data_IF_870457002007
#
_entry.id   IF_870457002007
#
_cell.length_a   1.000
_cell.length_b   1.000
_cell.length_c   1.000
_cell.angle_alpha   90.00
_cell.angle_beta   90.00
_cell.angle_gamma   90.00
#
_symmetry.space_group_name_H-M   'P 1'
#
loop_
_entity.id
_entity.type
_entity.pdbx_description
1 polymer ?
#
# COMPACT_ATOMS: atom_id res chain seq x y z
N UNK A 1 26.73 -41.70 39.96
CA UNK A 1 24.90 -41.78 39.62
C UNK A 1 24.26 -41.12 40.12
N UNK A 2 24.90 -39.73 40.93
CA UNK A 2 24.39 -38.38 41.42
C UNK A 2 24.68 -36.85 40.51
N UNK A 3 26.03 -37.49 39.50
CA UNK A 3 26.09 -35.89 39.02
C UNK A 3 25.36 -35.34 38.05
N UNK A 4 24.47 -36.62 37.45
CA UNK A 4 24.02 -36.64 36.23
C UNK A 4 22.49 -35.84 36.73
N UNK A 5 22.18 -35.53 37.59
CA UNK A 5 21.17 -35.52 37.71
C UNK A 5 21.01 -33.51 38.66
N UNK A 6 21.94 -33.27 38.76
CA UNK A 6 22.37 -31.68 39.04
C UNK A 6 22.60 -31.29 37.58
N UNK A 7 23.27 -31.74 36.89
CA UNK A 7 23.21 -30.76 35.28
C UNK A 7 21.48 -30.67 34.82
N UNK A 8 21.05 -31.77 34.79
CA UNK A 8 19.71 -31.63 34.26
C UNK A 8 18.59 -30.83 34.92
N UNK A 9 18.78 -30.63 36.56
CA UNK A 9 17.80 -29.26 36.64
C UNK A 9 18.50 -28.39 37.00
N UNK A 10 19.73 -27.89 36.68
CA UNK A 10 20.40 -26.71 36.37
C UNK A 10 19.75 -26.14 35.25
N UNK A 11 19.56 -26.96 33.78
CA UNK A 11 19.47 -26.79 32.54
C UNK A 11 17.70 -26.39 32.54
N UNK A 12 17.02 -26.96 33.39
CA UNK A 12 16.01 -26.51 33.21
C UNK A 12 15.43 -25.76 33.96
N UNK A 13 16.12 -25.12 35.00
CA UNK A 13 16.26 -23.80 35.40
C UNK A 13 16.39 -22.35 34.24
N UNK A 14 17.39 -22.86 33.59
CA UNK A 14 18.10 -21.81 32.69
C UNK A 14 17.18 -21.50 31.57
N UNK A 15 16.27 -22.46 31.12
CA UNK A 15 15.19 -22.48 30.18
C UNK A 15 13.91 -21.41 30.47
N UNK A 16 13.88 -22.01 31.68
CA UNK A 16 12.50 -21.60 32.06
C UNK A 16 12.83 -19.67 32.84
N UNK A 17 14.12 -19.61 33.53
CA UNK A 17 14.42 -17.71 33.30
C UNK A 17 14.35 -17.08 31.88
N UNK A 18 15.26 -18.13 30.96
CA UNK A 18 15.09 -17.48 29.64
C UNK A 18 13.45 -16.94 28.89
N UNK A 19 12.65 -17.94 28.94
CA UNK A 19 11.14 -17.79 28.94
C UNK A 19 10.69 -16.81 29.81
N UNK A 20 11.00 -16.79 30.92
CA UNK A 20 10.11 -16.09 31.69
C UNK A 20 10.64 -14.24 31.22
N UNK A 21 11.69 -14.19 30.74
CA UNK A 21 12.41 -12.90 30.40
C UNK A 21 11.86 -11.87 29.01
N UNK A 22 12.20 -13.56 27.91
CA UNK A 22 11.38 -13.06 26.78
C UNK A 22 10.01 -12.73 27.16
N UNK A 23 9.19 -13.57 27.63
CA UNK A 23 7.99 -13.18 27.55
C UNK A 23 7.34 -11.84 28.63
N UNK A 24 8.28 -11.62 29.05
CA UNK A 24 8.12 -9.68 29.84
C UNK A 24 8.65 -9.05 29.21
N UNK A 25 9.37 -9.11 28.31
CA UNK A 25 10.39 -8.27 27.08
C UNK A 25 8.76 -7.96 26.45
N UNK A 26 7.95 -9.22 25.40
CA UNK A 26 6.98 -9.18 25.16
C UNK A 26 5.82 -8.12 25.73
N UNK A 27 5.26 -8.58 26.60
CA UNK A 27 4.53 -7.69 27.49
C UNK A 27 4.59 -6.32 27.88
N UNK A 28 6.20 -6.07 27.73
CA UNK A 28 6.24 -4.87 27.92
C UNK A 28 6.27 -3.86 26.18
N UNK A 29 6.80 -4.33 25.53
CA UNK A 29 6.22 -4.10 23.48
C UNK A 29 5.11 -4.12 23.96
N UNK A 30 4.19 -4.74 23.84
CA UNK A 30 2.54 -5.06 23.61
C UNK A 30 2.05 -3.50 24.55
N UNK A 31 2.00 -3.65 25.90
CA UNK A 31 1.58 -2.47 26.29
C UNK A 31 2.20 -1.02 25.74
N UNK A 32 3.56 -0.79 25.34
CA UNK A 32 3.76 0.50 24.88
C UNK A 32 3.12 1.09 23.42
N UNK A 33 2.76 -0.55 22.56
CA UNK A 33 1.86 -0.49 21.56
C UNK A 33 0.72 0.02 21.72
N UNK A 34 -0.14 -0.46 23.00
CA UNK A 34 -1.46 -0.17 23.04
C UNK A 34 -1.32 1.16 23.65
N UNK A 35 -0.41 1.69 24.45
CA UNK A 35 -0.30 3.43 24.57
C UNK A 35 -0.62 4.11 23.47
N UNK A 36 0.80 3.91 22.41
CA UNK A 36 0.60 4.90 21.16
C UNK A 36 -0.77 4.92 20.31
N UNK A 37 -1.27 3.71 20.34
CA UNK A 37 -2.59 3.40 19.62
C UNK A 37 -3.66 4.08 19.94
N UNK A 38 -3.94 4.17 21.28
CA UNK A 38 -4.92 4.73 22.14
C UNK A 38 -4.84 5.82 22.34
N UNK A 39 -3.59 6.72 22.39
CA UNK A 39 -2.89 8.16 21.87
C UNK A 39 -3.50 8.84 20.85
N UNK A 40 -2.96 7.73 19.67
CA UNK A 40 -3.41 8.88 18.55
C UNK A 40 -5.05 8.20 18.40
N UNK A 41 -5.69 7.24 18.71
CA UNK A 41 -7.10 7.25 18.31
C UNK A 41 -7.98 8.06 19.02
N UNK A 42 -7.81 8.39 20.47
CA UNK A 42 -8.77 9.63 21.40
C UNK A 42 -8.05 10.76 20.41
N UNK A 43 -6.51 11.08 20.12
CA UNK A 43 -6.79 12.28 19.66
C UNK A 43 -7.05 13.04 18.00
N UNK A 44 -7.83 11.70 17.17
CA UNK A 44 -8.55 11.95 16.10
C UNK A 44 -9.72 11.14 16.04
N UNK A 45 -10.16 10.74 17.39
CA UNK A 45 -11.65 10.31 17.39
C UNK A 45 -11.98 8.93 16.42
N UNK A 46 -10.91 8.08 16.54
CA UNK A 46 -10.82 7.04 15.73
C UNK A 46 -11.73 6.02 16.21
N UNK A 47 -12.71 5.87 15.50
CA UNK A 47 -13.81 4.51 16.14
C UNK A 47 -13.23 3.11 16.00
N UNK A 48 -12.62 2.46 15.33
CA UNK A 48 -12.26 1.08 15.16
C UNK A 48 -10.48 0.91 14.44
N UNK A 49 -9.44 0.51 14.81
CA UNK A 49 -8.09 0.20 13.69
C UNK A 49 -7.53 -0.92 14.13
N UNK A 50 -7.21 -1.53 13.28
CA UNK A 50 -6.51 -3.02 13.24
C UNK A 50 -5.40 -2.52 12.50
N UNK A 51 -4.38 -3.15 13.47
CA UNK A 51 -3.00 -3.06 12.90
C UNK A 51 -1.64 -4.99 13.07
N UNK A 52 -1.26 -4.81 11.93
CA UNK A 52 -0.48 -5.89 11.48
C UNK A 52 0.89 -5.61 11.72
N UNK A 53 2.19 -6.29 12.28
CA UNK A 53 3.10 -6.54 12.04
C UNK A 53 3.41 -8.23 11.78
N UNK A 54 4.93 -7.42 10.93
CA UNK A 54 5.31 -9.11 10.80
C UNK A 54 7.12 -8.81 11.16
N UNK A 55 7.62 -9.81 11.58
CA UNK A 55 9.37 -10.14 11.76
C UNK A 55 9.89 -11.56 11.83
N UNK A 56 10.15 -11.67 10.82
CA UNK A 56 10.66 -12.90 9.92
C UNK A 56 9.36 -13.84 9.49
N UNK A 57 8.30 -13.30 8.89
CA UNK A 57 7.41 -13.83 8.64
C UNK A 57 6.20 -14.38 9.81
N UNK A 58 6.56 -13.89 10.93
CA UNK A 58 6.24 -14.11 12.66
C UNK A 58 5.23 -13.11 12.05
N UNK A 59 3.86 -12.93 12.28
CA UNK A 59 2.85 -12.28 12.42
C UNK A 59 2.12 -11.40 13.73
N UNK A 60 2.18 -10.63 13.99
CA UNK A 60 1.45 -10.14 15.56
C UNK A 60 0.48 -8.93 15.00
N UNK A 61 -1.11 -9.57 15.77
CA UNK A 61 -1.62 -8.80 15.22
C UNK A 61 -2.54 -7.77 16.57
N UNK A 62 -2.66 -6.62 16.63
CA UNK A 62 -3.08 -5.76 17.44
C UNK A 62 -4.61 -5.21 16.85
N UNK A 63 -5.70 -5.22 17.67
CA UNK A 63 -7.18 -4.37 17.42
C UNK A 63 -7.53 -3.43 18.33
N UNK A 64 -8.56 -3.01 17.73
CA UNK A 64 -8.65 -1.52 19.02
C UNK A 64 -10.54 -0.81 18.42
N UNK A 65 -11.54 -0.99 18.91
CA UNK A 65 -12.54 -0.22 19.15
C UNK A 65 -12.86 -0.84 18.29
N UNK A 66 -14.55 -0.23 17.24
CA UNK A 66 -15.39 -1.19 16.48
C UNK A 66 -14.89 -0.86 15.33
N UNK A 67 -15.61 -1.88 14.19
CA UNK A 67 -15.63 -1.82 12.85
C UNK A 67 -17.19 -0.86 12.70
N UNK A 68 -17.90 -1.05 13.31
CA UNK A 68 -19.14 -0.08 13.31
C UNK A 68 -19.47 0.64 14.74
N UNK A 69 -19.67 2.02 14.73
CA UNK A 69 -20.14 2.50 16.36
C UNK A 69 -21.98 2.12 16.09
N UNK A 70 -22.89 1.68 14.77
CA UNK A 70 -24.15 1.18 14.98
C UNK A 70 -24.32 -0.04 15.66
N UNK A 71 -23.64 -1.15 15.28
CA UNK A 71 -23.62 -2.59 15.22
C UNK A 71 -22.86 -3.15 16.59
N UNK A 72 -22.02 -2.43 17.13
CA UNK A 72 -20.97 -2.21 17.71
C UNK A 72 -20.01 -2.99 17.78
N UNK A 73 -20.03 -3.88 16.63
CA UNK A 73 -19.30 -5.02 16.10
C UNK A 73 -17.76 -4.52 16.33
N UNK A 74 -16.69 -5.42 17.09
CA UNK A 74 -15.34 -5.12 17.49
C UNK A 74 -14.40 -5.40 15.86
N UNK A 75 -13.62 -4.27 15.98
CA UNK A 75 -12.63 -4.11 15.11
C UNK A 75 -11.69 -5.00 15.65
N UNK A 76 -11.25 -5.81 14.27
CA UNK A 76 -10.59 -7.42 14.34
C UNK A 76 -9.66 -7.42 12.94
N UNK A 77 -8.54 -8.41 12.65
CA UNK A 77 -7.89 -8.59 11.70
C UNK A 77 -8.26 -9.13 10.77
N UNK A 78 -9.39 -9.60 10.70
CA UNK A 78 -10.42 -9.93 9.56
C UNK A 78 -11.46 -8.68 9.04
N UNK A 79 -11.71 -7.59 9.99
CA UNK A 79 -12.25 -6.64 9.50
C UNK A 79 -11.85 -5.84 7.55
N UNK A 80 -12.53 -5.70 6.97
CA UNK A 80 -12.60 -4.96 5.97
C UNK A 80 -12.53 -3.67 5.75
N UNK A 81 -11.56 -2.46 5.56
CA UNK A 81 -11.42 -1.43 5.25
C UNK A 81 -10.79 -1.05 4.18
N UNK A 82 -11.39 0.07 3.49
CA UNK A 82 -11.16 0.83 2.21
C UNK A 82 -9.74 1.32 2.57
N UNK A 83 -9.05 0.86 1.80
CA UNK A 83 -7.25 1.13 1.87
C UNK A 83 -6.88 2.55 0.68
N UNK A 84 -7.66 3.11 0.46
CA UNK A 84 -7.22 3.61 -0.79
C UNK A 84 -6.24 3.85 -1.53
N UNK A 85 -5.25 4.97 -1.43
CA UNK A 85 -4.29 5.15 -2.46
C UNK A 85 -3.29 4.00 -2.26
N UNK A 86 -3.44 3.03 -1.31
CA UNK A 86 -2.39 1.99 -1.26
C UNK A 86 -2.67 0.77 -2.22
N UNK A 87 -4.15 0.94 -2.59
CA UNK A 87 -4.60 0.25 -4.31
C UNK A 87 -3.80 0.46 -5.11
N UNK A 88 -3.14 1.37 -5.42
CA UNK A 88 -1.88 1.55 -6.40
C UNK A 88 -0.74 0.27 -6.59
N UNK A 89 -0.36 -0.01 -5.59
CA UNK A 89 0.25 -0.98 -4.88
C UNK A 89 -0.06 -2.32 -5.74
N UNK A 90 -1.01 -2.61 -5.76
CA UNK A 90 -1.82 -3.71 -6.48
C UNK A 90 -1.83 -3.47 -7.75
N UNK A 91 -1.87 -2.52 -8.42
CA UNK A 91 -2.52 -1.89 -9.70
C UNK A 91 -0.51 -2.03 -9.87
N UNK A 92 0.61 -1.51 -10.03
CA UNK A 92 1.69 -1.55 -9.92
C UNK A 92 2.00 -2.87 -10.19
N UNK A 93 1.43 -3.73 -9.54
CA UNK A 93 2.08 -5.39 -9.40
C UNK A 93 1.10 -6.07 -10.52
N UNK A 94 -0.24 -5.62 -10.81
CA UNK A 94 -0.82 -6.18 -11.89
C UNK A 94 0.34 -5.93 -13.10
N UNK A 95 0.20 -4.38 -13.34
CA UNK A 95 1.28 -3.95 -14.73
C UNK A 95 2.59 -4.72 -14.70
N UNK A 96 3.15 -4.80 -13.55
CA UNK A 96 4.63 -5.73 -13.76
C UNK A 96 4.11 -7.51 -13.74
N UNK A 97 3.29 -7.86 -13.57
CA UNK A 97 2.58 -9.05 -13.75
C UNK A 97 2.76 -9.29 -15.24
N UNK A 98 2.05 -8.14 -15.67
CA UNK A 98 2.11 -8.30 -17.80
C UNK A 98 2.83 -8.30 -17.60
N UNK A 99 4.30 -7.72 -17.42
CA UNK A 99 5.42 -6.99 -17.99
C UNK A 99 6.26 -8.94 -18.05
N UNK A 100 6.56 -9.50 -16.84
CA UNK A 100 6.75 -11.07 -16.61
C UNK A 100 6.87 -11.70 -17.35
N UNK A 101 5.18 -11.78 -17.24
CA UNK A 101 4.24 -12.54 -19.24
C UNK A 101 4.84 -12.24 -20.21
N UNK A 102 5.52 -11.09 -20.91
CA UNK A 102 5.63 -10.59 -22.11
C UNK A 102 4.62 -9.92 -22.48
N UNK A 103 3.50 -9.52 -21.77
CA UNK A 103 2.15 -9.02 -22.12
C UNK A 103 2.25 -7.45 -22.56
N UNK A 104 3.23 -6.73 -21.79
CA UNK A 104 3.47 -5.23 -22.06
C UNK A 104 4.72 -5.27 -22.15
N UNK A 105 5.32 -4.16 -22.01
CA UNK A 105 6.38 -3.64 -21.70
C UNK A 105 6.03 -2.34 -20.74
N UNK A 106 6.70 -2.12 -19.73
CA UNK A 106 6.60 -0.52 -18.63
C UNK A 106 7.29 0.61 -19.98
N UNK A 107 7.76 0.18 -20.63
CA UNK A 107 8.35 1.08 -21.41
C UNK A 107 7.64 1.88 -23.03
N UNK A 108 6.36 0.77 -23.24
CA UNK A 108 5.21 1.05 -23.74
C UNK A 108 4.68 1.98 -23.82
N UNK A 109 4.42 2.82 -25.26
CA UNK A 109 3.56 4.24 -25.20
C UNK A 109 1.87 3.09 -24.65
N UNK A 110 0.92 3.67 -23.94
CA UNK A 110 -0.46 2.98 -23.74
C UNK A 110 -1.08 2.96 -24.77
N UNK A 111 -1.07 3.70 -26.00
CA UNK A 111 -1.73 3.93 -27.17
C UNK A 111 -1.26 2.41 -27.89
N UNK A 112 -0.19 1.81 -27.54
CA UNK A 112 -0.18 0.17 -28.58
C UNK A 112 -1.36 -0.58 -27.59
N UNK A 113 -1.95 -0.43 -26.65
CA UNK A 113 -3.17 -0.54 -26.19
C UNK A 113 -4.44 -0.45 -26.04
N UNK A 114 -4.25 1.30 -26.44
CA UNK A 114 -5.54 1.98 -26.59
C UNK A 114 -5.11 2.81 -27.31
N UNK A 115 -5.37 2.27 -29.41
CA UNK A 115 -5.61 2.60 -30.77
C UNK A 115 -5.90 3.85 -30.51
N UNK A 116 -7.27 4.06 -30.00
CA UNK A 116 -7.90 5.34 -29.96
C UNK A 116 -7.28 6.35 -29.64
N UNK A 117 -6.56 6.52 -28.82
CA UNK A 117 -5.63 7.67 -28.53
C UNK A 117 -4.72 7.62 -28.96
N UNK A 118 -3.92 7.19 -30.36
CA UNK A 118 -3.08 7.13 -31.53
C UNK A 118 -3.00 9.02 -31.53
N UNK A 119 -1.93 9.38 -32.21
CA UNK A 119 -1.80 10.95 -32.41
C UNK A 119 -1.94 11.88 -31.43
N UNK A 120 -2.33 11.21 -30.20
CA UNK A 120 -2.53 12.84 -29.03
C UNK A 120 -1.27 12.54 -28.16
N UNK A 121 -1.06 13.80 -27.10
CA UNK A 121 -0.14 13.58 -26.19
C UNK A 121 0.30 12.97 -25.31
N UNK A 122 -0.75 12.15 -24.56
CA UNK A 122 -1.36 11.27 -24.02
C UNK A 122 -0.52 10.21 -24.66
N UNK A 123 -0.60 9.69 -26.03
CA UNK A 123 0.48 8.64 -26.63
C UNK A 123 1.39 8.95 -26.67
N UNK A 124 2.28 9.80 -25.93
CA UNK A 124 3.88 9.97 -25.75
C UNK A 124 4.10 9.94 -24.88
N UNK A 125 3.48 9.08 -23.78
CA UNK A 125 3.67 8.51 -22.22
C UNK A 125 4.65 7.31 -22.41
N UNK A 126 4.80 6.94 -21.68
CA UNK A 126 5.70 4.99 -21.14
C UNK A 126 4.57 5.08 -20.07
N UNK A 127 4.56 3.84 -20.10
CA UNK A 127 3.97 3.37 -18.52
C UNK A 127 4.28 3.25 -17.45
N UNK A 128 5.95 3.48 -17.67
CA UNK A 128 6.74 3.91 -16.19
C UNK A 128 5.88 5.68 -15.69
N UNK A 129 5.72 6.40 -16.88
CA UNK A 129 5.08 7.81 -16.72
C UNK A 129 3.96 7.76 -15.87
N UNK A 130 2.91 6.76 -16.02
CA UNK A 130 1.62 6.28 -15.47
C UNK A 130 1.58 6.37 -14.11
N UNK A 131 2.68 4.96 -14.15
CA UNK A 131 2.97 4.10 -12.37
C UNK A 131 3.82 4.80 -11.79
N UNK A 132 4.48 6.24 -12.28
CA UNK A 132 5.41 6.90 -11.44
C UNK A 132 5.15 8.29 -10.96
N UNK A 133 4.17 8.61 -11.99
CA UNK A 133 2.94 10.23 -11.32
C UNK A 133 3.87 11.52 -12.55
N UNK A 134 4.74 10.84 -13.37
CA UNK A 134 5.83 11.80 -14.10
C UNK A 134 4.94 12.54 -15.56
N UNK A 135 3.27 12.32 -15.96
CA UNK A 135 2.84 12.57 -16.52
C UNK A 135 3.03 13.97 -17.76
N UNK A 136 3.37 15.09 -16.19
CA UNK A 136 3.53 15.95 -17.30
C UNK A 136 1.81 17.11 -16.53
N UNK A 137 1.65 16.91 -15.82
CA UNK A 137 0.41 17.56 -14.89
C UNK A 137 -0.91 17.44 -14.84
N UNK A 138 -1.03 15.92 -14.62
CA UNK A 138 -2.56 15.46 -14.27
C UNK A 138 -3.21 16.35 -13.48
N UNK A 139 -4.51 16.41 -13.16
CA UNK A 139 -4.78 16.72 -11.87
C UNK A 139 -5.09 15.23 -11.21
N UNK A 140 -5.41 15.50 -9.52
CA UNK A 140 -5.03 14.87 -8.64
C UNK A 140 -6.39 13.95 -8.87
N UNK A 141 -7.72 14.22 -9.34
CA UNK A 141 -8.97 13.39 -9.66
C UNK A 141 -9.33 13.24 -11.35
N UNK A 142 -9.72 12.43 -11.63
CA UNK A 142 -10.51 12.57 -13.18
C UNK A 142 -11.74 13.10 -12.59
N UNK A 143 -11.71 14.49 -13.63
CA UNK A 143 -12.31 15.93 -13.74
C UNK A 143 -14.09 15.33 -13.50
N UNK A 144 -14.84 16.00 -12.28
CA UNK A 144 -16.20 15.33 -12.33
C UNK A 144 -16.80 15.12 -13.29
N UNK A 145 -16.98 16.22 -14.39
CA UNK A 145 -17.69 16.17 -15.73
C UNK A 145 -17.57 14.77 -16.38
N UNK A 146 -16.36 13.98 -16.01
CA UNK A 146 -16.12 12.44 -16.56
C UNK A 146 -16.77 11.86 -15.67
N UNK A 147 -17.79 10.61 -16.57
CA UNK A 147 -18.75 9.83 -15.79
C UNK A 147 -18.91 8.63 -15.96
N UNK A 148 -17.99 7.86 -17.73
CA UNK A 148 -17.84 7.24 -18.05
C UNK A 148 -16.11 6.99 -19.55
N UNK A 149 -16.22 6.19 -19.64
CA UNK A 149 -15.11 5.59 -20.26
C UNK A 149 -14.86 6.24 -21.51
N UNK A 150 -16.12 6.90 -22.76
CA UNK A 150 -15.87 7.58 -23.68
C UNK A 150 -15.78 8.82 -23.18
N UNK A 151 -16.30 9.01 -22.29
CA UNK A 151 -15.75 10.43 -21.85
C UNK A 151 -14.48 10.50 -21.33
N UNK A 152 -14.20 9.92 -20.89
CA UNK A 152 -12.68 9.32 -20.23
C UNK A 152 -11.41 9.53 -21.89
N UNK A 153 -11.51 8.67 -22.20
CA UNK A 153 -10.95 8.59 -23.79
C UNK A 153 -11.09 9.94 -24.70
N UNK A 154 -11.95 10.70 -24.75
CA UNK A 154 -12.81 11.95 -25.08
C UNK A 154 -11.08 12.88 -24.31
N UNK A 155 -11.55 13.05 -23.13
CA UNK A 155 -10.88 13.97 -22.05
C UNK A 155 -8.97 13.41 -22.51
N UNK A 156 -8.71 12.55 -22.37
CA UNK A 156 -7.00 11.85 -22.45
C UNK A 156 -7.10 12.30 -23.89
N UNK A 157 -7.58 11.91 -25.50
CA UNK A 157 -7.47 12.26 -26.25
C UNK A 157 -7.09 14.30 -26.21
N UNK A 158 -8.01 14.76 -25.77
CA UNK A 158 -8.18 16.38 -26.20
C UNK A 158 -6.51 17.03 -25.14
N UNK A 159 -6.09 16.19 -23.76
CA UNK A 159 -5.75 16.48 -22.65
C UNK A 159 -4.00 17.37 -23.47
N UNK A 160 -3.63 18.18 -22.92
CA UNK A 160 -2.26 18.76 -23.02
C UNK A 160 -1.26 19.04 -21.65
N UNK A 161 -0.63 18.32 -21.73
CA UNK A 161 1.04 18.21 -20.49
C UNK A 161 0.92 19.85 -20.67
N UNK A 162 1.57 19.98 -19.06
CA UNK A 162 1.93 21.64 -18.55
C UNK A 162 3.19 21.50 -18.64
N UNK A 163 4.06 20.50 -18.76
CA UNK A 163 5.58 19.47 -17.92
C UNK A 163 5.40 19.10 -19.64
N UNK A 164 6.62 18.72 -19.67
CA UNK A 164 6.84 17.11 -20.57
C UNK A 164 7.05 16.21 -19.80
N UNK A 165 7.16 14.96 -20.62
CA UNK A 165 7.10 13.62 -19.83
C UNK A 165 7.76 13.45 -19.44
N UNK A 166 8.04 12.57 -17.79
CA UNK A 166 9.05 12.11 -16.81
C UNK A 166 9.56 13.94 -16.21
N UNK A 167 9.00 14.76 -16.31
CA UNK A 167 10.21 15.72 -16.08
C UNK A 167 9.63 16.45 -14.78
N UNK A 168 8.61 16.36 -14.44
CA UNK A 168 7.21 16.57 -13.12
C UNK A 168 6.87 15.45 -12.80
N UNK A 169 6.63 15.58 -11.09
CA UNK A 169 5.87 14.29 -10.79
C UNK A 169 5.07 15.00 -10.32
N UNK A 170 3.27 14.55 -10.92
CA UNK A 170 2.20 15.46 -10.32
C UNK A 170 1.49 14.23 -9.68
N UNK A 171 1.21 13.89 -8.53
CA UNK A 171 0.78 12.41 -7.90
C UNK A 171 -1.24 12.70 -8.67
N UNK A 172 -1.47 11.52 -9.09
CA UNK A 172 -2.61 11.67 -10.12
C UNK A 172 -3.11 10.76 -9.75
N UNK A 173 -4.24 10.41 -9.62
CA UNK A 173 -5.25 9.10 -9.77
C UNK A 173 -5.64 9.01 -11.07
N UNK A 174 -5.86 9.75 -12.13
CA UNK A 174 -5.74 8.93 -13.37
C UNK A 174 -4.78 8.25 -14.30
N UNK A 175 -3.69 8.83 -13.74
CA UNK A 175 -2.08 8.29 -13.95
C UNK A 175 -1.90 6.67 -13.99
N UNK A 176 -2.27 6.57 -12.84
CA UNK A 176 -2.00 5.28 -12.29
C UNK A 176 -3.35 4.49 -12.45
N UNK A 177 -4.45 5.00 -12.91
CA UNK A 177 -6.00 4.60 -13.03
C UNK A 177 -5.37 4.21 -14.64
N UNK A 178 -4.60 4.54 -15.64
CA UNK A 178 -4.69 4.47 -17.16
C UNK A 178 -3.78 3.44 -16.71
N UNK A 179 -2.81 3.08 -16.14
CA UNK A 179 -1.69 1.88 -15.91
C UNK A 179 -2.35 0.64 -15.64
N UNK A 180 -3.28 1.31 -14.21
CA UNK A 180 -4.10 -0.65 -14.25
C UNK A 180 -5.04 -0.68 -15.68
N UNK A 181 -5.53 -0.19 -16.16
CA UNK A 181 -6.37 0.19 -17.54
C UNK A 181 -5.85 -0.37 -18.74
N UNK A 182 -4.69 -0.43 -18.76
CA UNK A 182 -3.63 -0.91 -19.65
C UNK A 182 -3.09 -2.03 -19.63
N UNK A 183 -2.72 -2.44 -18.63
CA UNK A 183 -2.18 -3.71 -17.66
C UNK A 183 -3.73 -4.32 -17.77
N UNK A 184 -4.82 -4.65 -17.98
CA UNK A 184 -5.57 -5.59 -17.84
C UNK A 184 -5.71 -5.79 -19.63
N UNK A 185 -5.56 -4.54 -20.17
CA UNK A 185 -6.44 -4.79 -21.49
C UNK A 185 -5.12 -5.51 -22.22
N UNK A 186 -3.99 -5.21 -21.61
CA UNK A 186 -2.38 -6.30 -22.08
C UNK A 186 -3.04 -7.75 -21.77
N UNK A 187 -3.98 -8.15 -20.66
CA UNK A 187 -4.06 -9.79 -20.37
C UNK A 187 -5.70 -9.71 -20.75
N UNK A 188 -6.14 -9.27 -21.81
CA UNK A 188 -7.18 -9.42 -22.13
C UNK A 188 -8.23 -9.96 -21.00
N UNK A 189 -8.14 -9.43 -19.94
CA UNK A 189 -9.23 -9.06 -18.97
C UNK A 189 -9.80 -7.88 -18.65
N UNK A 190 -11.27 -7.55 -18.11
CA UNK A 190 -11.42 -6.45 -17.24
C UNK A 190 -10.67 -6.47 -16.19
N UNK A 191 -10.45 -5.23 -15.69
CA UNK A 191 -9.39 -4.91 -14.66
C UNK A 191 -9.65 -5.79 -13.10
N UNK A 192 -11.39 -5.39 -12.94
CA UNK A 192 -11.88 -6.37 -11.58
C UNK A 192 -11.42 -7.73 -11.82
N UNK A 193 -11.88 -8.39 -13.18
CA UNK A 193 -11.46 -10.22 -13.03
C UNK A 193 -10.53 -9.98 -13.18
N UNK A 194 -8.85 -8.88 -13.54
CA UNK A 194 -7.70 -9.18 -13.37
C UNK A 194 -7.28 -9.10 -12.08
N UNK A 195 -7.95 -8.71 -11.28
CA UNK A 195 -7.39 -8.53 -9.64
C UNK A 195 -7.94 -9.80 -9.13
N UNK A 196 -9.23 -9.77 -9.25
CA UNK A 196 -9.92 -10.62 -8.39
C UNK A 196 -9.67 -12.57 -8.30
N UNK A 197 -9.78 -12.38 -9.84
CA UNK A 197 -9.48 -14.10 -10.21
C UNK A 197 -8.26 -14.12 -10.82
N UNK A 198 -7.26 -13.15 -10.96
CA UNK A 198 -5.94 -13.88 -11.24
C UNK A 198 -5.04 -13.32 -10.08
N UNK A 199 -4.75 -11.64 -9.45
CA UNK A 199 -3.73 -11.39 -9.02
C UNK A 199 -4.01 -11.82 -7.50
N UNK A 200 -5.31 -11.31 -6.88
CA UNK A 200 -5.33 -11.76 -5.60
C UNK A 200 -5.62 -13.15 -4.97
N UNK A 201 -5.95 -14.36 -6.20
CA UNK A 201 -5.78 -15.55 -5.22
C UNK A 201 -4.38 -16.09 -5.36
N UNK A 202 -3.18 -15.64 -6.38
CA UNK A 202 -2.21 -15.71 -6.92
C UNK A 202 -1.22 -15.26 -5.63
N UNK A 203 -1.29 -13.96 -4.82
CA UNK A 203 -1.11 -13.79 -3.53
C UNK A 203 -1.57 -14.26 -2.14
N UNK A 204 -2.41 -15.47 -2.54
CA UNK A 204 -3.25 -16.27 -1.24
C UNK A 204 -3.54 -15.02 -0.55
N UNK A 205 -4.87 -14.06 -1.42
CA UNK A 205 -5.49 -13.18 -0.34
C UNK A 205 -6.74 -13.49 -0.60
N UNK A 206 -7.48 -14.08 0.27
CA UNK A 206 -8.60 -14.56 0.42
C UNK A 206 -9.78 -13.42 0.78
N UNK A 207 -9.42 -12.38 1.37
CA UNK A 207 -10.09 -11.30 2.48
C UNK A 207 -9.59 -9.62 1.73
N UNK A 208 -9.41 -10.01 0.12
CA UNK A 208 -9.08 -8.77 -0.60
C UNK A 208 -10.47 -8.39 -1.87
N UNK A 209 -10.90 -7.40 -2.48
CA UNK A 209 -12.04 -7.28 -2.94
C UNK A 209 -11.68 -6.18 -3.43
N UNK A 210 -12.02 -5.54 -4.78
CA UNK A 210 -12.66 -4.95 -5.46
C UNK A 210 -14.16 -4.25 -5.28
N UNK A 211 -14.85 -5.66 -5.07
CA UNK A 211 -16.45 -5.70 -4.98
C UNK A 211 -16.51 -6.19 -3.66
N UNK A 212 -16.99 -5.96 -2.42
CA UNK A 212 -16.95 -6.70 -0.94
C UNK A 212 -18.17 -7.84 -1.65
N UNK A 213 -18.12 -8.79 -1.64
CA UNK A 213 -18.87 -9.73 -1.67
C UNK A 213 -20.58 -9.44 -0.88
N UNK A 214 -21.78 -9.86 -1.14
CA UNK A 214 -23.04 -10.07 0.25
C UNK A 214 -22.40 -10.86 1.41
N UNK A 215 -21.71 -11.85 1.00
CA UNK A 215 -21.55 -12.56 2.35
C UNK A 215 -20.41 -12.18 3.13
N UNK A 216 -19.72 -10.90 2.79
CA UNK A 216 -18.30 -10.32 3.27
C UNK A 216 -19.39 -8.81 4.12
N UNK A 217 -20.08 -8.79 3.57
CA UNK A 217 -20.40 -7.00 3.64
C UNK A 217 -20.51 -6.74 5.52
N UNK A 218 -20.50 -8.14 6.27
CA UNK A 218 -20.56 -7.91 7.70
C UNK A 218 -19.50 -7.58 7.96
N UNK A 219 -18.24 -7.92 7.70
CA UNK A 219 -16.73 -7.86 7.90
C UNK A 219 -16.19 -6.19 7.25
N UNK A 220 -17.37 -5.77 6.21
CA UNK A 220 -16.95 -4.53 5.89
C UNK A 220 -17.25 -2.80 7.13
N UNK A 221 -16.03 -2.46 7.57
CA UNK A 221 -16.19 -2.01 8.45
C UNK A 221 -17.01 -0.51 7.51
N UNK A 222 -17.85 0.39 8.67
CA UNK A 222 -18.07 1.64 8.48
C UNK A 222 -17.08 2.62 8.72
N UNK A 223 -17.20 3.40 7.75
CA UNK A 223 -16.27 4.69 7.73
C UNK A 223 -16.42 5.63 8.49
N UNK A 224 -15.77 6.50 8.68
CA UNK A 224 -16.30 8.10 9.46
C UNK A 224 -15.37 9.12 8.64
N UNK A 225 -16.51 9.95 8.55
CA UNK A 225 -15.65 11.46 7.95
C UNK A 225 -15.65 12.32 9.02
N UNK A 226 -14.92 13.66 8.58
CA UNK A 226 -14.63 14.47 9.78
C UNK A 226 -15.31 14.93 10.44
N UNK A 227 -17.21 14.77 10.32
CA UNK A 227 -18.37 15.26 10.72
C UNK A 227 -18.71 13.69 11.46
N UNK A 228 -18.28 12.95 11.54
CA UNK A 228 -18.53 11.94 12.49
C UNK A 228 -19.73 11.03 11.54
N UNK A 229 -19.90 11.58 10.69
CA UNK A 229 -21.38 10.77 9.49
C UNK A 229 -20.48 9.50 8.90
N UNK A 230 -21.26 8.08 8.68
CA UNK A 230 -21.10 7.36 8.06
C UNK A 230 -20.55 7.37 6.92
N UNK A 231 -19.56 7.29 5.99
CA UNK A 231 -19.43 6.94 4.61
C UNK A 231 -18.75 5.80 3.84
N UNK A 232 -18.80 5.80 2.90
CA UNK A 232 -18.25 4.82 2.02
C UNK A 232 -17.47 5.16 0.61
N UNK A 233 -16.60 4.52 0.15
CA UNK A 233 -16.53 5.25 -1.59
C UNK A 233 -17.55 4.75 -2.20
N UNK A 234 -17.63 5.97 -2.83
CA UNK A 234 -18.47 5.96 -4.37
C UNK A 234 -17.82 5.16 -5.39
N UNK A 235 -18.76 4.35 -6.44
CA UNK A 235 -17.93 4.21 -7.52
C UNK A 235 -17.65 5.14 -8.61
N UNK A 236 -16.77 5.25 -9.30
CA UNK A 236 -16.01 6.57 -9.70
C UNK A 236 -15.04 5.74 -11.07
N UNK A 237 -14.71 6.77 -12.21
CA UNK A 237 -14.09 6.28 -13.46
C UNK A 237 -12.33 6.59 -12.66
N UNK A 238 -12.00 4.84 -13.45
CA UNK A 238 -10.47 4.72 -12.52
C UNK A 238 -10.42 4.62 -11.35
N UNK A 239 -11.71 4.17 -10.68
CA UNK A 239 -11.71 3.93 -8.64
C UNK A 239 -11.03 2.77 -8.64
N UNK A 240 -11.69 1.77 -9.02
CA UNK A 240 -10.75 0.35 -9.03
C UNK A 240 -9.33 0.20 -8.91
N UNK A 241 -8.73 1.07 -10.19
CA UNK A 241 -7.41 0.90 -10.41
C UNK A 241 -6.57 2.31 -9.19
N UNK A 242 -7.37 3.06 -9.09
CA UNK A 242 -6.30 4.07 -7.89
C UNK A 242 -6.87 4.03 -6.48
N UNK A 243 -8.11 3.74 -6.09
CA UNK A 243 -8.43 3.79 -4.99
C UNK A 243 -9.66 2.67 -3.98
N UNK A 244 -9.80 1.54 -4.83
CA UNK A 244 -10.93 1.08 -4.66
C UNK A 244 -11.11 -0.54 -3.85
N UNK A 245 -9.70 -0.49 -3.85
CA UNK A 245 -9.25 -1.84 -3.19
C UNK A 245 -10.05 -1.83 -1.53
N UNK A 246 -10.54 -2.78 -1.00
CA UNK A 246 -11.44 -3.30 0.42
C UNK A 246 -9.99 -4.47 0.83
N UNK A 247 -9.50 -4.44 1.79
CA UNK A 247 -8.61 -5.74 2.30
C UNK A 247 -8.90 -5.40 4.01
N UNK A 248 -8.68 -6.57 4.57
CA UNK A 248 -8.49 -6.90 5.92
C UNK A 248 -6.51 -6.91 6.46
N UNK A 249 -6.74 -6.46 7.71
CA UNK A 249 -4.61 -6.40 8.26
C UNK A 249 -4.37 -7.81 7.72
N UNK A 250 -4.94 -9.21 8.05
CA UNK A 250 -4.80 -10.05 7.85
C UNK A 250 -4.14 -10.21 6.69
N UNK A 251 -4.72 -10.15 5.35
CA UNK A 251 -4.97 -9.90 3.78
C UNK A 251 -3.39 -8.81 3.64
N UNK A 252 -3.38 -7.62 4.25
CA UNK A 252 -2.27 -6.92 3.60
C UNK A 252 -1.03 -7.20 4.38
N UNK A 253 -0.90 -7.47 5.46
CA UNK A 253 -0.01 -8.04 5.85
C UNK A 253 0.89 -9.12 5.10
N UNK A 254 0.15 -9.97 4.41
CA UNK A 254 0.81 -11.35 3.93
C UNK A 254 1.19 -10.95 2.47
N UNK A 255 0.72 -9.31 1.49
CA UNK A 255 1.15 -8.66 1.08
C UNK A 255 2.27 -8.05 1.10
N UNK A 256 2.38 -7.76 2.15
CA UNK A 256 3.84 -7.13 2.66
C UNK A 256 4.85 -8.07 2.85
N UNK A 257 4.05 -9.38 3.43
CA UNK A 257 5.43 -10.71 3.06
C UNK A 257 5.71 -11.13 2.03
N UNK A 258 4.94 -10.98 1.08
CA UNK A 258 5.34 -11.44 -0.30
C UNK A 258 6.44 -9.87 -0.88
N UNK A 259 6.03 -8.71 -0.30
CA UNK A 259 6.60 -7.72 -1.10
C UNK A 259 7.94 -7.90 -0.56
N UNK A 260 8.73 -8.65 0.75
CA UNK A 260 9.63 -8.96 1.30
C UNK A 260 10.37 -10.10 0.82
N UNK A 261 9.66 -10.71 -0.20
CA UNK A 261 10.23 -12.17 -0.43
C UNK A 261 9.85 -13.50 0.49
N UNK A 262 8.97 -13.05 1.35
CA UNK A 262 8.18 -14.36 1.98
C UNK A 262 6.64 -14.55 1.71
N UNK A 263 6.83 -16.16 2.04
CA UNK A 263 5.77 -17.24 1.95
C UNK A 263 4.70 -16.76 0.02
N UNK A 264 5.31 -16.44 -0.72
CA UNK A 264 5.28 -16.12 -2.35
C UNK A 264 5.78 -17.39 -3.16
N UNK A 265 4.90 -18.59 -3.54
CA UNK A 265 5.83 -19.48 -3.98
C UNK A 265 5.76 -19.11 -5.70
N UNK A 266 4.65 -18.81 -6.51
CA UNK A 266 4.76 -18.01 -7.76
C UNK A 266 5.96 -17.14 -8.21
N UNK A 267 6.82 -17.60 -8.87
CA UNK A 267 8.22 -17.00 -9.38
C UNK A 267 7.92 -15.58 -10.55
N UNK A 268 6.67 -16.08 -11.25
CA UNK A 268 6.55 -15.01 -12.08
C UNK A 268 5.71 -13.70 -11.16
N UNK A 269 5.17 -13.92 -9.83
CA UNK A 269 4.86 -12.53 -9.23
C UNK A 269 6.01 -12.57 -8.06
N UNK A 270 6.98 -13.40 -7.87
CA UNK A 270 8.08 -12.83 -7.41
C UNK A 270 8.99 -11.48 -8.24
N UNK A 271 9.17 -11.94 -9.51
CA UNK A 271 9.84 -11.15 -10.05
C UNK A 271 8.92 -9.57 -10.47
N UNK A 272 7.46 -10.12 -10.48
CA UNK A 272 6.47 -8.88 -10.61
C UNK A 272 6.88 -8.12 -9.73
N UNK A 273 6.69 -8.57 -8.32
CA UNK A 273 6.86 -7.37 -7.39
C UNK A 273 8.30 -7.18 -7.35
N UNK A 274 9.31 -7.67 -7.70
CA UNK A 274 10.83 -6.84 -7.73
C UNK A 274 10.64 -6.26 -8.52
N UNK A 275 9.83 -6.14 -10.21
CA UNK A 275 10.15 -4.94 -10.83
C UNK A 275 8.94 -3.29 -10.74
N UNK A 276 8.41 -3.87 -8.85
CA UNK A 276 7.63 -2.61 -8.32
C UNK A 276 8.63 -1.81 -7.48
N UNK A 277 9.73 -2.37 -7.32
CA UNK A 277 10.86 -1.74 -6.33
C UNK A 277 11.99 -0.88 -6.97
N UNK A 278 12.04 -1.04 -8.22
CA UNK A 278 12.82 -0.57 -9.24
C UNK A 278 12.63 0.92 -9.31
N UNK A 279 13.90 1.87 -8.87
CA UNK A 279 13.42 3.27 -8.49
C UNK A 279 13.90 3.94 -9.55
N UNK A 280 12.95 5.11 -9.90
CA UNK A 280 13.18 5.77 -11.52
C UNK A 280 13.65 7.65 -11.15
N UNK A 281 13.31 7.73 -9.84
CA UNK A 281 13.86 9.13 -10.16
C UNK A 281 13.82 9.65 -8.35
N UNK A 282 14.36 10.78 -7.78
CA UNK A 282 14.25 10.97 -6.67
C UNK A 282 13.65 12.07 -5.98
N UNK A 283 12.98 12.43 -4.95
CA UNK A 283 12.34 13.92 -4.57
C UNK A 283 12.87 14.13 -3.34
N UNK A 284 14.11 15.07 -2.91
CA UNK A 284 14.58 14.55 -1.69
C UNK A 284 15.20 13.63 -1.45
N UNK A 285 14.51 13.07 -0.23
CA UNK A 285 15.22 11.78 0.41
C UNK A 285 14.47 10.42 -0.34
N UNK A 286 13.10 10.68 -0.82
CA UNK A 286 12.26 9.62 -1.16
C UNK A 286 12.51 9.11 -2.78
N UNK A 287 12.68 8.01 -2.97
CA UNK A 287 13.19 7.54 -4.52
C UNK A 287 11.72 7.15 -4.92
N UNK A 288 11.02 7.76 -6.35
CA UNK A 288 9.76 6.78 -6.26
C UNK A 288 9.99 5.77 -6.97
N UNK A 289 9.30 4.55 -6.86
CA UNK A 289 9.49 3.18 -7.35
C UNK A 289 8.11 3.06 -8.51
N UNK A 290 7.90 2.01 -8.98
CA UNK A 290 6.06 1.87 -9.33
C UNK A 290 5.30 2.06 -7.90
N UNK A 291 4.70 3.00 -8.10
CA UNK A 291 3.69 3.79 -7.07
C UNK A 291 4.36 3.41 -5.47
N UNK A 292 5.21 2.53 -5.21
CA UNK A 292 5.91 2.24 -3.67
C UNK A 292 6.88 3.82 -3.75
N UNK A 293 7.19 3.84 -3.12
CA UNK A 293 7.59 5.24 -2.25
C UNK A 293 8.91 4.82 -1.43
N UNK A 294 10.56 4.61 -1.58
CA UNK A 294 11.33 4.48 -0.35
C UNK A 294 12.29 5.22 0.01
N UNK A 295 12.88 5.21 0.95
CA UNK A 295 13.88 5.83 1.86
C UNK A 295 15.15 4.88 2.18
N UNK A 296 16.16 5.66 2.08
CA UNK A 296 17.45 4.79 2.74
C UNK A 296 16.79 4.36 4.29
N UNK A 297 17.43 3.13 4.83
CA UNK A 297 16.91 2.76 5.89
C UNK A 297 18.30 2.50 6.75
N UNK A 298 19.01 2.78 8.00
CA UNK A 298 17.66 3.46 8.91
C UNK A 298 17.20 4.84 8.54
N UNK A 299 16.14 4.71 8.18
CA UNK A 299 14.85 6.50 7.51
C UNK A 299 14.98 7.22 9.21
N UNK A 300 15.03 8.46 9.47
CA UNK A 300 15.04 9.46 10.08
C UNK A 300 13.58 9.95 10.18
N UNK A 301 12.72 10.09 11.66
CA UNK A 301 11.45 10.10 11.54
C UNK A 301 10.83 11.42 10.48
N UNK A 302 12.15 12.39 11.06
CA UNK A 302 12.00 13.57 10.04
C UNK A 302 11.59 13.69 8.48
N UNK A 303 12.52 12.84 7.84
CA UNK A 303 12.24 12.49 6.49
C UNK A 303 11.33 11.02 5.87
N UNK A 304 11.49 10.57 6.92
CA UNK A 304 9.57 9.82 6.57
C UNK A 304 8.34 11.05 6.71
N UNK A 305 8.36 11.62 7.60
CA UNK A 305 7.79 12.81 7.62
C UNK A 305 7.44 13.76 6.48
N UNK A 306 8.42 14.25 5.88
CA UNK A 306 8.58 15.23 4.92
C UNK A 306 8.44 14.20 3.53
N UNK A 307 8.59 12.84 3.65
CA UNK A 307 8.16 12.41 2.02
C UNK A 307 6.84 12.26 2.25
N UNK A 308 6.15 11.75 3.31
CA UNK A 308 4.48 11.49 2.93
C UNK A 308 3.94 12.73 3.49
N UNK A 309 4.38 14.23 3.74
CA UNK A 309 3.80 14.96 3.40
C UNK A 309 2.58 15.69 2.49
N UNK A 310 1.65 16.33 2.85
CA UNK A 310 0.32 16.71 1.94
C UNK A 310 0.76 17.50 0.92
N UNK A 311 2.10 18.04 0.95
CA UNK A 311 2.48 18.70 -0.23
C UNK A 311 2.88 17.97 -1.92
N UNK A 312 3.56 16.87 -0.89
CA UNK A 312 4.04 15.81 -2.11
C UNK A 312 2.99 15.35 -3.00
N UNK A 313 1.51 15.61 -2.11
CA UNK A 313 0.42 14.76 -3.45
C UNK A 313 -0.69 15.96 -3.79
N UNK A 314 -0.08 17.44 -3.57
CA UNK A 314 -0.87 18.35 -3.79
C UNK A 314 -0.16 19.22 -5.01
N UNK A 315 1.32 19.24 -4.81
CA UNK A 315 1.92 20.05 -5.92
C UNK A 315 2.68 19.60 -7.06
N UNK A 316 3.05 19.86 -8.54
CA UNK A 316 3.78 19.78 -9.28
C UNK A 316 5.10 19.46 -8.79
N UNK A 317 6.17 18.72 -8.75
CA UNK A 317 7.46 18.94 -8.15
C UNK A 317 8.24 18.76 -9.42
N UNK A 318 9.47 19.30 -9.76
CA UNK A 318 10.35 18.76 -10.71
C UNK A 318 10.85 17.58 -10.15
N UNK A 319 11.40 16.99 -11.30
CA UNK A 319 12.42 15.25 -10.96
C UNK A 319 12.86 15.06 -12.03
N UNK A 320 14.50 14.69 -11.99
CA UNK A 320 14.82 14.05 -12.83
C UNK A 320 14.80 12.59 -12.73
N UNK A 321 15.03 12.11 -13.96
CA UNK A 321 14.71 10.38 -14.63
C UNK A 321 16.47 9.82 -13.74
N UNK A 322 16.60 8.98 -13.12
CA UNK A 322 17.78 7.97 -12.63
C UNK A 322 18.30 7.12 -14.12
N UNK A 323 19.13 7.29 -14.58
CA UNK A 323 19.54 6.91 -15.85
C UNK A 323 21.38 5.43 -15.63
N UNK A 324 21.10 4.91 -15.36
CA UNK A 324 19.60 3.65 -15.21
C UNK A 324 18.92 3.87 -14.29
N UNK A 325 17.46 3.32 -14.29
CA UNK A 325 17.22 3.21 -12.45
C UNK A 325 17.48 1.96 -11.87
N UNK A 326 17.02 2.88 -10.46
CA UNK A 326 17.83 2.32 -9.60
C UNK A 326 17.21 0.78 -8.89
N UNK A 327 18.16 -0.31 -8.79
CA UNK A 327 17.35 -1.91 -8.99
C UNK A 327 16.87 -1.58 -7.39
N UNK A 328 16.06 -2.88 -7.29
CA UNK A 328 15.80 -3.39 -5.85
C UNK A 328 16.87 -3.06 -5.15
N UNK A 329 16.41 -2.78 -3.64
CA UNK A 329 17.24 -2.15 -2.59
C UNK A 329 16.69 -2.90 -1.45
N UNK A 330 17.67 -3.50 -0.45
CA UNK A 330 17.13 -4.43 0.20
C UNK A 330 17.25 -3.67 1.62
N UNK A 331 18.23 -2.42 1.72
CA UNK A 331 18.29 -1.75 3.19
C UNK A 331 17.37 -0.39 3.19
N UNK A 332 16.15 -0.39 3.06
CA UNK A 332 15.43 0.76 2.40
C UNK A 332 13.63 0.79 3.19
N UNK A 333 13.24 2.10 3.83
CA UNK A 333 11.91 2.02 4.04
C UNK A 333 11.23 2.08 3.18
N UNK A 334 10.30 0.99 2.46
CA UNK A 334 9.40 0.95 1.56
C UNK A 334 7.60 1.25 2.23
N UNK A 335 7.16 2.26 1.62
CA UNK A 335 6.02 2.52 2.51
C UNK A 335 4.84 3.17 1.07
N UNK A 336 3.75 2.97 1.72
CA UNK A 336 2.59 3.99 0.86
C UNK A 336 1.18 4.50 1.92
N UNK A 337 0.97 5.39 1.83
CA UNK A 337 -0.47 6.10 2.81
C UNK A 337 -1.84 5.80 1.44
N UNK A 338 -2.44 5.62 2.41
CA UNK A 338 -4.12 5.76 1.43
C UNK A 338 -5.05 6.06 1.94
N UNK A 339 -6.43 6.80 1.52
CA UNK A 339 -7.47 8.03 2.16
C UNK A 339 -8.45 7.28 1.48
N UNK A 340 -9.32 7.35 2.03
CA UNK A 340 -11.38 7.74 1.45
C UNK A 340 -11.43 8.63 2.33
N UNK A 341 -12.92 9.33 1.86
CA UNK A 341 -13.68 10.22 3.02
C UNK A 341 -13.67 9.56 4.44
N UNK A 342 -13.18 7.98 4.62
CA UNK A 342 -13.92 7.84 5.75
C UNK A 342 -12.99 6.71 6.54
N UNK A 343 -11.83 6.76 5.46
CA UNK A 343 -10.62 5.78 5.98
C UNK A 343 -9.47 6.08 6.02
N UNK A 344 -8.51 5.83 6.80
CA UNK A 344 -6.93 6.43 6.53
C UNK A 344 -6.22 4.65 6.94
N UNK A 345 -5.28 4.59 5.94
CA UNK A 345 -3.88 3.45 5.76
C UNK A 345 -2.89 3.90 5.45
N UNK A 346 -1.90 3.10 6.01
CA UNK A 346 -0.54 3.24 6.01
C UNK A 346 -0.09 1.75 5.93
N UNK A 347 1.46 1.34 5.27
CA UNK A 347 1.97 0.46 5.05
C UNK A 347 3.10 0.65 4.73
N UNK A 348 3.73 -0.23 5.19
CA UNK A 348 5.58 -0.20 5.40
C UNK A 348 6.01 -1.33 5.68
N UNK A 349 7.33 -1.41 5.19
CA UNK A 349 8.61 -2.63 5.28
C UNK A 349 9.80 -1.82 5.27
N UNK A 350 10.57 -2.98 5.78
CA UNK A 350 12.19 -2.78 5.50
C UNK A 350 12.48 -4.28 4.84
N UNK A 351 12.98 -4.36 3.74
CA UNK A 351 13.03 -5.77 3.19
C UNK A 351 14.54 -6.64 3.97
N UNK A 352 15.69 -6.17 3.96
CA UNK A 352 17.13 -6.44 4.81
C UNK A 352 16.77 -6.59 6.03
N UNK A 353 15.42 -6.16 7.06
CA UNK A 353 15.23 -6.76 8.29
C UNK A 353 14.09 -7.69 7.90
N UNK A 354 13.28 -7.95 7.12
CA UNK A 354 12.28 -8.84 6.98
C UNK A 354 11.15 -8.65 8.31
N UNK A 355 11.08 -6.89 7.84
CA UNK A 355 10.10 -6.18 9.02
C UNK A 355 8.83 -5.66 8.68
N UNK A 356 7.86 -5.48 8.91
CA UNK A 356 6.66 -4.92 7.81
C UNK A 356 5.47 -4.72 8.83
N UNK A 357 5.06 -3.01 8.51
CA UNK A 357 3.52 -3.09 9.33
C UNK A 357 2.67 -2.85 8.29
N UNK A 358 1.11 -3.09 8.86
CA UNK A 358 0.23 -2.43 8.43
C UNK A 358 -0.45 -2.01 8.87
N UNK A 359 -1.43 -0.28 9.21
CA UNK A 359 -2.04 0.13 9.63
C UNK A 359 -3.30 0.38 9.10
N UNK A 360 -4.70 0.30 9.74
CA UNK A 360 -5.70 0.63 8.84
C UNK A 360 -6.70 0.49 9.81
N UNK A 361 -7.74 1.99 9.58
CA UNK A 361 -8.35 2.87 10.52
C UNK A 361 -9.70 3.50 9.32
N UNK A 362 -10.83 2.99 10.10
CA UNK A 362 -12.39 3.43 9.93
C UNK A 362 -12.26 5.56 9.93
N UNK A 363 -11.54 5.99 9.79
CA UNK A 363 -11.03 7.40 9.98
C UNK A 363 -10.19 8.06 9.01
N UNK A 364 -10.61 8.96 8.22
CA UNK A 364 -9.50 9.58 7.37
C UNK A 364 -8.26 10.39 8.41
N UNK A 365 -7.94 10.26 9.42
CA UNK A 365 -6.46 10.91 9.99
C UNK A 365 -5.40 11.39 9.12
N UNK A 366 -4.91 12.27 9.75
CA UNK A 366 -3.19 12.86 9.02
C UNK A 366 -2.54 11.74 8.86
N UNK A 367 -1.52 12.06 7.86
CA UNK A 367 -0.78 11.07 7.07
C UNK A 367 0.35 11.08 8.39
N UNK A 368 1.09 12.19 9.13
CA UNK A 368 2.34 12.38 9.85
C UNK A 368 1.72 11.64 11.20
N UNK A 369 0.52 11.54 11.39
CA UNK A 369 -0.14 10.71 12.76
C UNK A 369 0.46 9.04 12.53
N UNK A 370 -0.14 8.75 11.06
CA UNK A 370 -0.23 7.18 10.37
C UNK A 370 1.76 7.08 10.76
N UNK A 371 2.27 7.84 9.96
CA UNK A 371 4.27 7.73 9.84
C UNK A 371 4.42 7.94 11.00
N UNK A 372 4.08 8.64 12.46
CA UNK A 372 4.92 8.52 13.76
C UNK A 372 4.46 7.29 14.61
N UNK A 373 3.16 6.71 14.19
CA UNK A 373 2.63 5.89 14.69
C UNK A 373 3.83 4.36 14.30
N UNK A 374 3.68 4.16 13.16
CA UNK A 374 4.12 3.40 12.39
C UNK A 374 5.89 3.24 12.89
N UNK A 375 6.48 4.27 12.85
CA UNK A 375 7.74 4.73 13.39
C UNK A 375 8.10 4.13 14.95
N UNK A 376 7.34 4.39 15.32
CA UNK A 376 7.00 3.74 16.82
C UNK A 376 7.32 2.35 17.33
N UNK A 377 5.98 1.93 16.56
CA UNK A 377 5.92 0.60 16.60
C UNK A 377 6.64 -0.18 16.04
N UNK A 378 7.49 -0.15 15.18
CA UNK A 378 8.52 -1.02 14.52
C UNK A 378 9.69 -0.25 15.12
N UNK A 379 9.85 0.99 15.81
CA UNK A 379 10.78 0.90 16.49
C UNK A 379 11.26 0.52 18.42
N UNK A 380 9.70 -0.27 18.70
CA UNK A 380 9.67 -1.19 19.72
C UNK A 380 9.82 -2.57 19.32
N UNK A 381 9.70 -2.61 18.08
CA UNK A 381 9.63 -4.61 17.58
C UNK A 381 11.36 -4.61 17.22
N UNK A 382 12.29 -3.24 16.87
CA UNK A 382 13.29 -3.72 16.55
C UNK A 382 14.57 -4.32 17.99
N UNK A 383 13.71 -3.31 19.18
CA UNK A 383 14.96 -3.81 20.56
C UNK A 383 14.56 -5.25 20.75
#
# INVERSE_FOLDING_TARGET
MRLNSMLRTGLFALMAAGCALAQAGQAETDRKVDEAVQAVMREHGIAGMSIAVTRNGTQHFYNYGVASRQTGRPAGSDTLYEIGSISKTYTATLAAYAQVRGRLALSDSPAKYLPELAGSDFAKLSLINLGTHTTGGFPLQVPDAIKNQAQLMAYLKAWKPEHAAGTYRTYANPSIGMLGMVAAKSLNRPFKAAMERDLFPKLGLTSTYIDVPAARMADYAQGYNKQNAPVRVNPGVLADEAYGVKTSARDLIRFVDANMGLNLADAGLRGAIAQTHVGYYQLGDMTQDLAWEQLRYPATLDALLTANAGNYNSQSQPVAALSPPLPPQEAVWINKTGSTNGFGGYVAFVPSKKLGIVILANRNYPNEARVRLAYRILGELEQ
#
